data_IF_402823273483
#
_entry.id   IF_402823273483
#
_cell.length_a   1.000
_cell.length_b   1.000
_cell.length_c   1.000
_cell.angle_alpha   90.00
_cell.angle_beta   90.00
_cell.angle_gamma   90.00
#
_symmetry.space_group_name_H-M   'P 1'
#
loop_
_entity.id
_entity.type
_entity.pdbx_description
1 polymer ?
#
# COMPACT_ATOMS: atom_id res chain seq x y z
N UNK A 1 -7.20 17.42 7.70
CA UNK A 1 -7.60 16.46 8.30
C UNK A 1 -5.87 15.60 8.58
N UNK A 2 -6.34 14.41 9.27
CA UNK A 2 -4.68 13.90 9.63
C UNK A 2 -5.10 12.89 8.33
N UNK A 3 -3.78 12.37 7.82
CA UNK A 3 -4.00 11.00 6.74
C UNK A 3 -2.83 9.62 7.11
N UNK A 4 -3.44 8.57 7.35
CA UNK A 4 -2.27 7.54 7.55
C UNK A 4 -2.42 6.65 6.37
N UNK A 5 -1.08 6.42 5.28
CA UNK A 5 -0.53 5.68 4.40
C UNK A 5 -0.19 4.50 4.94
N UNK A 6 -0.68 3.50 4.68
CA UNK A 6 -0.50 1.78 4.85
C UNK A 6 0.70 1.44 3.52
N UNK A 7 1.90 1.79 3.78
CA UNK A 7 2.71 1.46 2.72
C UNK A 7 3.26 -0.34 2.81
N UNK A 8 2.50 -1.13 0.72
CA UNK A 8 3.34 -2.13 1.07
C UNK A 8 3.02 -3.27 2.07
N UNK A 9 2.36 -3.57 2.58
CA UNK A 9 2.16 -4.55 3.88
C UNK A 9 1.53 -5.68 3.06
N UNK A 10 2.36 -6.05 1.62
CA UNK A 10 2.08 -7.32 1.06
C UNK A 10 3.01 -8.61 1.80
N UNK A 11 2.20 -9.87 1.19
CA UNK A 11 2.92 -11.11 2.06
C UNK A 11 4.30 -10.86 0.93
N UNK A 12 4.73 -10.68 0.04
CA UNK A 12 6.10 -10.95 -0.68
C UNK A 12 7.13 -9.87 0.30
N UNK A 13 6.37 -8.64 0.75
CA UNK A 13 7.58 -8.00 1.58
C UNK A 13 7.75 -8.14 2.70
N UNK A 14 6.54 -9.03 3.40
CA UNK A 14 6.36 -9.63 5.06
C UNK A 14 6.93 -10.41 5.46
N UNK A 15 6.82 -11.95 4.72
CA UNK A 15 6.92 -13.25 4.65
C UNK A 15 7.19 -13.90 3.41
N UNK A 16 6.90 -13.40 2.54
CA UNK A 16 7.43 -14.18 0.79
C UNK A 16 8.62 -13.91 0.81
N UNK A 17 9.18 -13.38 -0.82
CA UNK A 17 10.24 -13.51 -1.69
C UNK A 17 11.24 -12.75 -1.03
N UNK A 18 10.63 -11.51 -0.40
CA UNK A 18 11.53 -10.03 0.07
C UNK A 18 11.20 -9.93 1.44
N UNK A 19 10.33 -11.02 2.32
CA UNK A 19 10.14 -11.14 3.59
C UNK A 19 11.60 -10.97 4.64
N UNK A 20 11.51 -10.44 5.74
CA UNK A 20 12.20 -10.47 6.92
C UNK A 20 11.54 -10.33 8.05
N UNK A 21 11.77 -11.10 9.11
CA UNK A 21 11.35 -11.57 10.61
C UNK A 21 10.96 -10.04 11.09
N UNK A 22 11.39 -9.12 11.06
CA UNK A 22 11.39 -7.54 11.57
C UNK A 22 9.90 -7.18 10.64
N UNK A 23 9.90 -7.67 9.44
CA UNK A 23 8.70 -7.35 8.99
C UNK A 23 7.58 -8.27 9.05
N UNK A 24 7.90 -9.07 9.54
CA UNK A 24 6.82 -10.08 10.18
C UNK A 24 6.07 -9.32 11.43
N UNK A 25 7.45 -8.95 12.58
CA UNK A 25 7.19 -8.92 13.64
C UNK A 25 6.67 -7.04 13.77
N UNK A 26 6.58 -6.31 12.69
CA UNK A 26 5.60 -4.89 13.04
C UNK A 26 4.27 -5.39 12.24
N UNK A 27 3.95 -6.25 11.58
CA UNK A 27 2.23 -6.33 11.35
C UNK A 27 1.47 -5.98 12.69
N UNK A 28 1.30 -6.51 13.93
CA UNK A 28 0.60 -6.40 14.95
C UNK A 28 0.71 -4.60 15.13
N UNK A 29 1.75 -4.09 15.26
CA UNK A 29 1.77 -2.93 15.28
C UNK A 29 1.25 -1.80 14.06
N UNK A 30 1.53 -2.30 12.99
CA UNK A 30 0.62 -1.18 11.84
C UNK A 30 -0.73 -1.39 11.83
N UNK A 31 -1.11 -3.19 12.38
CA UNK A 31 -2.83 -3.18 12.81
C UNK A 31 -3.29 -2.09 13.72
N UNK A 32 -2.61 -2.52 14.83
CA UNK A 32 -2.63 -1.60 15.83
C UNK A 32 -2.85 0.27 15.97
N UNK A 33 -1.67 0.35 15.10
CA UNK A 33 -2.04 1.82 14.31
C UNK A 33 -3.42 2.59 13.50
N UNK A 34 -4.08 1.17 12.94
CA UNK A 34 -4.88 1.77 12.09
C UNK A 34 -6.06 1.68 12.49
N UNK A 35 -6.15 0.61 13.52
CA UNK A 35 -7.56 0.50 14.29
C UNK A 35 -7.24 1.67 15.38
N UNK A 36 -6.76 2.33 15.77
CA UNK A 36 -6.61 3.42 16.30
C UNK A 36 -6.59 4.80 15.45
N UNK A 37 -6.63 5.01 14.50
CA UNK A 37 -6.24 5.72 14.10
C UNK A 37 -7.74 6.77 13.79
N UNK A 38 -7.55 8.16 14.11
CA UNK A 38 -8.76 8.68 13.76
C UNK A 38 -8.20 10.19 12.18
N UNK A 39 -8.98 9.30 11.21
CA UNK A 39 -8.77 10.31 9.98
C UNK A 39 -8.71 9.52 8.72
N UNK A 40 -7.91 10.08 7.22
CA UNK A 40 -8.71 8.89 6.16
C UNK A 40 -7.17 8.29 6.22
N UNK A 41 -7.04 6.83 5.99
CA UNK A 41 -6.10 6.05 5.64
C UNK A 41 -6.19 5.50 3.85
N UNK A 42 -5.67 5.44 3.61
CA UNK A 42 -4.88 4.98 2.18
C UNK A 42 -3.87 3.39 2.42
N UNK A 43 -4.44 2.89 1.36
CA UNK A 43 -3.17 1.42 1.43
C UNK A 43 -2.58 1.24 -0.29
N UNK A 44 -1.48 1.25 -0.23
CA UNK A 44 -1.05 0.91 -1.83
C UNK A 44 0.07 -0.56 -1.54
N UNK A 45 -0.20 -1.05 -3.12
CA UNK A 45 0.43 -2.26 -3.10
C UNK A 45 1.24 -2.27 -4.30
N UNK A 46 2.42 -2.27 -4.18
CA UNK A 46 3.72 -2.71 -5.39
C UNK A 46 2.97 -3.65 -6.12
N UNK A 47 3.01 -3.53 -7.48
CA UNK A 47 2.08 -4.12 -8.38
C UNK A 47 3.04 -4.73 -9.80
N UNK A 48 4.17 -5.53 -10.22
CA UNK A 48 4.47 -5.97 -11.44
C UNK A 48 3.75 -6.81 -12.30
N UNK A 49 4.00 -6.71 -13.00
CA UNK A 49 3.30 -8.08 -14.13
C UNK A 49 4.70 -8.73 -14.49
N UNK A 50 4.56 -9.78 -15.69
CA UNK A 50 5.18 -11.24 -15.51
C UNK A 50 6.35 -10.89 -16.38
N UNK A 51 6.52 -9.27 -17.05
CA UNK A 51 7.47 -9.03 -17.65
C UNK A 51 8.56 -8.10 -16.52
N UNK A 52 8.62 -8.57 -14.86
CA UNK A 52 9.27 -7.67 -14.30
C UNK A 52 10.25 -7.49 -14.11
N UNK A 53 10.75 -8.81 -14.94
CA UNK A 53 12.67 -8.66 -15.37
C UNK A 53 13.07 -8.07 -16.01
N UNK A 54 12.28 -7.45 -16.99
CA UNK A 54 12.58 -6.57 -18.30
C UNK A 54 12.57 -5.20 -17.94
N UNK A 55 11.97 -5.00 -17.18
CA UNK A 55 11.54 -3.53 -16.83
C UNK A 55 13.32 -2.70 -15.73
N UNK A 56 13.25 -1.45 -15.79
CA UNK A 56 14.53 -0.56 -15.06
C UNK A 56 14.62 -1.51 -13.99
N UNK A 57 13.19 -1.67 -13.35
CA UNK A 57 13.30 -1.73 -11.79
C UNK A 57 14.07 -3.68 -11.40
N UNK A 58 13.12 -4.47 -12.62
CA UNK A 58 13.76 -5.47 -12.32
C UNK A 58 15.79 -5.98 -12.85
N UNK A 59 15.82 -4.76 -13.50
CA UNK A 59 17.06 -5.38 -13.81
C UNK A 59 18.21 -4.64 -12.42
N UNK A 60 17.85 -4.08 -11.43
CA UNK A 60 17.97 -2.90 -10.69
C UNK A 60 18.21 -4.66 -9.43
N UNK A 61 16.70 -4.98 -9.66
CA UNK A 61 16.39 -5.53 -8.61
C UNK A 61 15.86 -7.06 -8.79
N UNK A 62 17.15 -7.83 -9.47
CA UNK A 62 16.06 -8.92 -9.87
C UNK A 62 15.42 -10.16 -9.35
N UNK A 63 14.57 -10.06 -8.41
CA UNK A 63 13.85 -10.97 -7.50
C UNK A 63 12.28 -10.45 -7.83
N UNK A 64 11.47 -11.22 -9.41
CA UNK A 64 10.03 -11.59 -9.34
C UNK A 64 9.54 -10.98 -8.18
N UNK A 65 8.86 -10.14 -7.53
CA UNK A 65 8.06 -10.35 -6.30
C UNK A 65 6.77 -8.81 -6.44
N UNK A 66 5.26 -9.07 -5.85
CA UNK A 66 4.47 -8.91 -6.27
C UNK A 66 3.99 -8.94 -7.32
N UNK A 67 3.48 -9.50 -8.14
CA UNK A 67 2.93 -9.91 -9.55
C UNK A 67 1.37 -9.99 -9.47
N UNK A 68 0.79 -9.62 -9.84
CA UNK A 68 -0.51 -9.04 -10.03
C UNK A 68 -1.56 -10.38 -10.12
N UNK A 69 -1.77 -10.19 -9.06
CA UNK A 69 -3.26 -11.37 -8.70
C UNK A 69 -2.40 -13.11 -8.27
N UNK A 70 -1.16 -12.68 -7.89
CA UNK A 70 -0.53 -13.81 -7.11
C UNK A 70 -0.35 -13.63 -5.43
N UNK A 71 -0.61 -14.60 -5.04
CA UNK A 71 -0.43 -14.90 -3.33
C UNK A 71 -0.03 -13.88 -2.77
N UNK A 72 1.65 -13.42 -3.17
CA UNK A 72 2.68 -12.64 -3.04
C UNK A 72 2.24 -11.43 -2.95
N UNK A 73 1.38 -10.93 -3.83
CA UNK A 73 1.43 -9.93 -4.37
C UNK A 73 0.00 -9.25 -3.23
N UNK A 74 -0.67 -9.97 -2.63
CA UNK A 74 -2.13 -9.79 -2.12
C UNK A 74 -1.78 -8.90 -0.65
N UNK A 75 -2.66 -8.22 0.09
CA UNK A 75 -2.07 -7.79 1.60
C UNK A 75 -2.10 -8.70 2.62
N UNK A 76 -0.77 -9.01 3.23
CA UNK A 76 -1.15 -9.84 4.70
C UNK A 76 -2.69 -10.00 4.97
N UNK A 77 -3.14 -11.15 5.69
CA UNK A 77 -4.06 -10.89 5.75
C UNK A 77 -4.83 -10.30 6.88
N UNK A 78 -3.99 -9.62 7.68
CA UNK A 78 -4.24 -8.94 8.79
C UNK A 78 -4.75 -7.37 8.74
N UNK A 79 -3.77 -7.15 7.91
CA UNK A 79 -4.01 -5.64 7.06
C UNK A 79 -4.88 -6.10 5.64
N UNK A 80 -5.39 -6.61 5.24
CA UNK A 80 -6.39 -6.68 4.30
C UNK A 80 -7.86 -7.13 5.10
N UNK A 81 -8.06 -7.71 5.92
CA UNK A 81 -9.54 -7.78 6.91
C UNK A 81 -9.26 -6.42 7.37
N UNK A 82 -8.50 -5.11 7.53
CA UNK A 82 -8.56 -4.05 8.32
C UNK A 82 -8.74 -3.22 6.84
N UNK A 83 -8.25 -2.99 6.12
CA UNK A 83 -8.16 -2.46 4.56
C UNK A 83 -10.13 -2.68 4.22
N UNK A 84 -10.46 -3.82 4.37
CA UNK A 84 -11.96 -4.17 4.11
C UNK A 84 -12.76 -3.72 2.58
N UNK A 85 -13.53 -2.69 2.81
CA UNK A 85 -14.12 -2.40 1.28
C UNK A 85 -12.77 -0.59 1.16
N UNK A 86 -12.00 -0.48 1.82
CA UNK A 86 -10.88 0.30 1.39
C UNK A 86 -10.31 0.80 -0.10
N UNK A 87 -10.07 1.79 -0.96
CA UNK A 87 -9.37 1.58 -2.26
C UNK A 87 -8.23 1.71 -1.57
N UNK A 88 -7.70 0.46 -2.25
CA UNK A 88 -6.24 0.21 -2.41
C UNK A 88 -4.98 0.17 -4.05
N UNK A 89 -4.58 1.09 -3.92
CA UNK A 89 -3.92 2.11 -4.44
C UNK A 89 -2.68 0.69 -5.60
N UNK A 90 -2.96 0.62 -5.97
CA UNK A 90 -2.00 -0.74 -6.57
C UNK A 90 -0.71 0.38 -8.00
N UNK A 91 0.42 0.67 -7.39
CA UNK A 91 1.32 1.09 -7.86
C UNK A 91 2.21 0.49 -8.30
N UNK A 92 2.49 0.29 -9.82
CA UNK A 92 3.46 -0.20 -11.01
C UNK A 92 5.20 0.35 -10.86
N UNK A 93 5.17 0.78 -9.61
CA UNK A 93 7.11 1.34 -9.02
C UNK A 93 7.20 1.42 -7.94
N UNK A 94 8.25 1.99 -7.41
CA UNK A 94 8.19 2.95 -5.97
C UNK A 94 7.57 3.92 -5.71
N UNK A 95 7.33 5.09 -6.47
CA UNK A 95 6.42 5.83 -6.29
C UNK A 95 5.12 5.81 -6.85
N UNK A 96 3.83 6.55 -6.40
CA UNK A 96 2.30 6.12 -6.78
C UNK A 96 2.31 7.82 -6.81
N UNK A 97 1.61 7.99 -7.88
CA UNK A 97 1.16 9.41 -8.69
C UNK A 97 -0.21 9.57 -7.69
N UNK A 98 -1.05 8.30 -8.18
CA UNK A 98 -2.46 8.13 -7.99
C UNK A 98 -2.61 8.41 -6.25
N UNK A 99 -2.07 8.02 -5.50
CA UNK A 99 -1.55 8.33 -4.05
C UNK A 99 -1.85 10.10 -3.92
N UNK A 100 -0.57 10.29 -4.56
CA UNK A 100 -0.56 11.78 -4.51
C UNK A 100 -2.00 12.75 -5.15
N UNK A 101 -2.67 12.11 -5.91
CA UNK A 101 -3.72 12.67 -6.64
C UNK A 101 -5.15 12.39 -5.57
N UNK A 102 -4.92 11.01 -5.13
CA UNK A 102 -6.19 10.96 -4.23
C UNK A 102 -6.18 11.63 -2.63
N UNK A 103 -4.96 11.90 -2.37
CA UNK A 103 -4.74 12.89 -0.77
C UNK A 103 -5.11 13.95 -1.43
N UNK A 104 -4.66 14.74 -2.47
CA UNK A 104 -4.79 15.72 -3.18
C UNK A 104 -6.47 16.49 -2.78
N UNK A 105 -7.03 15.50 -4.00
CA UNK A 105 -8.54 15.13 -3.51
C UNK A 105 -9.34 15.44 -2.18
N UNK A 106 -8.67 14.73 -1.59
CA UNK A 106 -9.53 14.53 -0.06
C UNK A 106 -9.32 16.10 0.61
N UNK A 107 -7.92 16.53 0.14
CA UNK A 107 -7.80 17.66 0.81
C UNK A 107 -8.66 18.96 0.37
N UNK A 108 -8.59 18.59 -0.83
CA UNK A 108 -9.36 20.20 -1.81
C UNK A 108 -10.97 19.95 -1.06
N UNK A 109 -11.68 18.58 -1.10
CA UNK A 109 -12.93 17.94 -0.61
C UNK A 109 -13.32 19.05 0.76
N UNK A 110 -12.01 18.87 1.41
CA UNK A 110 -12.17 19.61 3.25
C UNK A 110 -11.99 20.95 2.87
N UNK A 111 -11.46 21.12 1.80
CA UNK A 111 -11.13 22.85 1.95
C UNK A 111 -12.77 23.33 1.09
N UNK A 112 -13.07 23.06 0.30
CA UNK A 112 -15.05 23.15 -0.50
C UNK A 112 -16.04 22.77 1.00
N UNK A 113 -15.78 21.88 1.74
CA UNK A 113 -16.54 21.59 2.60
C UNK A 113 -16.61 23.09 3.87
N UNK A 114 -15.60 23.50 4.37
CA UNK A 114 -15.27 24.35 4.93
C UNK A 114 -15.55 25.73 4.83
N UNK A 115 -15.37 25.96 3.26
CA UNK A 115 -15.78 27.30 3.09
C UNK A 115 -17.25 27.73 2.21
N UNK A 116 -17.86 25.87 2.72
CA UNK A 116 -19.77 25.98 2.37
C UNK A 116 -19.91 26.18 1.11
N UNK A 117 -19.09 25.63 -0.19
CA UNK A 117 -19.51 25.53 -1.38
C UNK A 117 -20.23 23.93 -1.55
#
# INVERSE_FOLDING_TARGET
MKVLVVVDMQNDFVNGVLGTKEAEAIVPKVAKKIESFEGKIFYTRDTHEKNYLDTQEGKLLPVPHCLLKTGGWELVPQIKRLAGESKIIDKPSFGSVELCYEINEELLDEEALANGE
#
